data_IF_714984107875
#
_entry.id   IF_714984107875
#
_cell.length_a   1.000
_cell.length_b   1.000
_cell.length_c   1.000
_cell.angle_alpha   90.00
_cell.angle_beta   90.00
_cell.angle_gamma   90.00
#
_symmetry.space_group_name_H-M   'P 1'
#
loop_
_entity.id
_entity.type
_entity.pdbx_description
1 polymer ?
#
# COMPACT_ATOMS: atom_id res chain seq x y z
N UNK A 1 1.05 8.92 9.41
CA UNK A 1 0.56 7.84 8.25
C UNK A 1 1.51 7.72 7.42
N UNK A 2 2.39 8.61 7.04
CA UNK A 2 3.62 9.08 5.93
C UNK A 2 4.54 7.75 6.41
N UNK A 3 4.70 7.91 7.52
CA UNK A 3 6.37 7.33 8.31
C UNK A 3 5.84 5.25 8.08
N UNK A 4 4.51 4.99 8.67
CA UNK A 4 4.04 3.90 8.47
C UNK A 4 3.80 3.37 6.92
N UNK A 5 3.67 4.34 6.19
CA UNK A 5 3.08 3.69 4.73
C UNK A 5 4.65 3.68 3.83
N UNK A 6 6.11 4.23 4.54
CA UNK A 6 7.58 3.93 4.18
C UNK A 6 7.58 2.82 4.28
N UNK A 7 7.56 2.58 5.62
CA UNK A 7 7.72 1.25 5.76
C UNK A 7 7.18 -0.24 5.89
N UNK A 8 6.10 -0.23 5.40
CA UNK A 8 5.14 -1.01 4.55
C UNK A 8 5.46 -1.43 3.05
N UNK A 9 5.95 -0.03 2.19
CA UNK A 9 6.65 -0.57 1.52
C UNK A 9 7.68 -0.82 1.16
N UNK A 10 8.53 -0.34 2.05
CA UNK A 10 9.97 -0.96 2.17
C UNK A 10 9.81 -2.70 2.57
N UNK A 11 9.32 -2.77 3.35
CA UNK A 11 8.98 -4.39 3.83
C UNK A 11 8.40 -5.15 3.07
N UNK A 12 7.54 -4.54 2.23
CA UNK A 12 6.82 -5.04 0.88
C UNK A 12 8.05 -5.61 -0.47
N UNK A 13 8.74 -4.22 -0.50
CA UNK A 13 10.16 -4.63 -1.72
C UNK A 13 10.74 -5.60 -0.94
N UNK A 14 11.38 -5.89 0.36
CA UNK A 14 12.43 -6.50 1.08
C UNK A 14 11.87 -7.94 0.48
N UNK A 15 10.82 -8.24 0.77
CA UNK A 15 9.53 -9.81 1.22
C UNK A 15 9.74 -10.28 -0.36
N UNK A 16 9.71 -9.22 -1.81
CA UNK A 16 9.77 -9.33 -3.06
C UNK A 16 11.19 -9.93 -3.97
N UNK A 17 12.04 -9.26 -2.81
CA UNK A 17 13.44 -8.78 -3.41
C UNK A 17 14.07 -10.16 -3.31
N UNK A 18 13.43 -10.57 -1.59
CA UNK A 18 14.35 -12.10 -1.38
C UNK A 18 14.03 -13.19 -2.19
N UNK A 19 14.72 -13.95 -2.62
CA UNK A 19 15.40 -15.33 -3.32
C UNK A 19 15.36 -16.50 -2.39
N UNK A 20 14.60 -17.44 -2.74
CA UNK A 20 13.60 -17.40 -3.76
C UNK A 20 12.97 -17.00 -2.56
N UNK A 21 11.84 -16.46 -3.11
CA UNK A 21 10.31 -15.26 -2.29
C UNK A 21 9.32 -16.74 -2.24
N UNK A 22 9.27 -17.05 -1.32
CA UNK A 22 8.43 -18.20 -0.83
C UNK A 22 7.50 -18.85 -1.47
N UNK A 23 6.87 -19.72 -2.09
CA UNK A 23 6.07 -20.04 -3.76
C UNK A 23 4.89 -19.16 -3.77
N UNK A 24 4.41 -18.79 -2.28
CA UNK A 24 3.20 -18.49 -1.94
C UNK A 24 3.82 -16.56 -1.97
N UNK A 25 4.62 -15.52 -1.33
CA UNK A 25 4.82 -14.95 -1.82
C UNK A 25 4.30 -14.01 -3.42
N UNK A 26 4.56 -14.63 -4.30
CA UNK A 26 4.28 -14.61 -5.52
C UNK A 26 2.50 -14.43 -6.14
N UNK A 27 1.91 -14.87 -4.87
CA UNK A 27 0.57 -14.98 -4.72
C UNK A 27 0.03 -13.92 -3.80
N UNK A 28 0.47 -12.60 -2.96
CA UNK A 28 -0.09 -11.87 -2.27
C UNK A 28 0.31 -11.09 -3.79
N UNK A 29 -1.16 -10.40 -3.01
CA UNK A 29 -1.63 -8.97 -3.60
C UNK A 29 -0.66 -8.11 -3.81
N UNK A 30 -0.64 -6.98 -5.21
CA UNK A 30 0.74 -5.79 -5.20
C UNK A 30 -0.21 -5.08 -3.96
N UNK A 31 0.88 -4.55 -3.19
CA UNK A 31 0.36 -3.33 -2.41
C UNK A 31 1.13 -2.07 -2.68
N UNK A 32 0.53 -0.89 -3.33
CA UNK A 32 1.25 0.14 -3.69
C UNK A 32 0.01 1.28 -3.00
N UNK A 33 0.90 2.14 -2.09
CA UNK A 33 0.48 3.05 -0.91
C UNK A 33 0.33 4.33 -1.59
N UNK A 34 -0.90 5.21 -2.06
CA UNK A 34 -0.67 6.70 -1.72
C UNK A 34 -2.08 6.51 -0.95
N UNK A 35 -1.39 7.43 0.37
CA UNK A 35 -2.26 7.72 1.63
C UNK A 35 -3.42 9.03 0.83
N UNK A 36 -3.34 9.59 0.01
CA UNK A 36 -4.23 10.63 -0.34
C UNK A 36 -5.22 10.13 -1.38
N UNK A 37 -5.12 9.02 -1.71
CA UNK A 37 -6.16 8.60 -2.57
C UNK A 37 -7.14 7.10 -2.16
N UNK A 38 -8.53 7.10 -2.02
CA UNK A 38 -9.02 7.09 -1.07
C UNK A 38 -9.03 5.13 -1.37
N UNK A 39 -8.88 4.63 -2.71
CA UNK A 39 -9.11 3.30 -3.42
C UNK A 39 -8.08 2.29 -2.41
N UNK A 40 -6.82 2.99 -2.15
CA UNK A 40 -6.03 2.50 -1.14
C UNK A 40 -6.37 1.80 0.05
N UNK A 41 -7.43 2.40 0.53
CA UNK A 41 -8.11 1.49 1.48
C UNK A 41 -8.72 -0.27 1.29
N UNK A 42 -9.09 -0.06 0.16
CA UNK A 42 -9.68 -1.92 -0.81
C UNK A 42 -8.58 -2.47 -1.07
N UNK A 43 -6.97 -1.64 -1.38
CA UNK A 43 -6.08 -2.61 -1.47
C UNK A 43 -5.31 -3.31 0.16
N UNK A 44 -5.05 -2.19 0.98
CA UNK A 44 -4.81 -2.74 2.26
C UNK A 44 -5.87 -3.68 2.75
N UNK A 45 -7.17 -3.62 2.28
CA UNK A 45 -8.18 -4.37 3.16
C UNK A 45 -7.81 -5.90 2.46
N UNK A 46 -7.80 -6.13 1.13
CA UNK A 46 -7.47 -7.05 0.65
C UNK A 46 -5.82 -8.00 0.08
N UNK A 47 -5.26 -6.83 0.99
CA UNK A 47 -3.85 -7.83 1.40
C UNK A 47 -4.21 -8.17 2.76
N UNK A 48 -4.52 -7.70 3.63
CA UNK A 48 -5.30 -8.46 5.07
C UNK A 48 -5.80 -9.62 4.79
N UNK A 49 -7.18 -9.16 3.97
CA UNK A 49 -7.86 -10.43 3.87
C UNK A 49 -7.00 -12.01 3.01
N UNK A 50 -5.94 -11.58 2.46
CA UNK A 50 -5.62 -12.64 1.35
C UNK A 50 -5.10 -13.55 2.68
N UNK A 51 -5.39 -14.94 2.22
CA UNK A 51 -4.89 -15.97 3.10
C UNK A 51 -3.60 -16.44 2.76
N UNK A 52 -2.81 -16.37 2.04
CA UNK A 52 -1.74 -16.64 1.15
C UNK A 52 -0.75 -16.67 2.56
N UNK A 53 0.65 -16.91 2.69
CA UNK A 53 1.70 -16.98 3.02
C UNK A 53 1.20 -16.75 4.99
N UNK A 54 0.61 -17.28 5.22
CA UNK A 54 -0.22 -16.68 6.89
C UNK A 54 0.54 -17.58 7.73
N UNK A 55 1.87 -18.49 7.23
CA UNK A 55 2.38 -19.21 8.01
C UNK A 55 3.77 -18.27 8.04
N UNK A 56 4.51 -17.34 7.25
CA UNK A 56 5.73 -16.74 7.10
C UNK A 56 5.75 -15.48 8.15
N UNK A 57 6.70 -15.42 9.00
CA UNK A 57 5.86 -14.18 10.23
C UNK A 57 6.49 -12.94 9.61
N UNK A 58 7.26 -12.66 8.10
CA UNK A 58 7.87 -11.76 7.78
C UNK A 58 5.99 -11.20 6.54
N UNK A 59 5.56 -11.72 6.69
CA UNK A 59 4.30 -11.52 5.79
C UNK A 59 3.28 -11.18 6.99
N UNK A 60 2.75 -12.03 8.03
CA UNK A 60 2.74 -12.00 9.49
C UNK A 60 2.59 -10.16 10.12
N UNK A 61 3.97 -9.86 10.21
CA UNK A 61 3.90 -8.85 10.35
C UNK A 61 3.91 -7.62 9.75
N UNK A 62 3.75 -8.12 8.25
CA UNK A 62 3.75 -6.63 7.52
C UNK A 62 1.96 -6.63 6.85
N UNK A 63 1.23 -7.70 7.16
CA UNK A 63 -0.06 -7.61 7.53
C UNK A 63 -0.28 -6.53 8.88
N UNK A 64 0.29 -6.93 10.22
CA UNK A 64 0.02 -5.73 11.01
C UNK A 64 -0.20 -4.41 10.85
N UNK A 65 1.09 -4.28 10.21
CA UNK A 65 0.98 -2.73 9.64
C UNK A 65 0.23 -2.44 8.78
N UNK A 66 0.05 -2.91 8.04
CA UNK A 66 -1.30 -2.89 6.94
C UNK A 66 -2.32 -2.51 7.33
N UNK A 67 -2.79 -3.46 8.71
CA UNK A 67 -3.78 -3.21 9.25
C UNK A 67 -4.11 -1.94 10.24
N UNK A 68 -3.02 -1.65 10.72
CA UNK A 68 -2.96 -0.30 11.32
C UNK A 68 -2.68 0.96 10.40
N UNK A 69 -2.17 0.93 9.39
CA UNK A 69 -2.43 2.17 8.27
C UNK A 69 -4.29 2.14 7.64
N UNK A 70 -4.40 0.81 7.70
CA UNK A 70 -6.49 0.90 7.57
C UNK A 70 -6.68 1.53 8.59
N UNK A 71 -6.72 1.52 9.18
CA UNK A 71 -7.10 1.44 10.90
C UNK A 71 -7.51 3.48 10.80
N UNK A 72 -6.11 3.86 10.88
CA UNK A 72 -6.01 5.12 10.99
C UNK A 72 -6.26 5.95 9.34
N UNK A 73 -6.25 5.40 8.20
CA UNK A 73 -6.78 5.77 7.03
C UNK A 73 -8.61 6.40 7.13
N UNK A 74 -9.06 4.96 7.44
CA UNK A 74 -10.46 4.92 7.62
C UNK A 74 -10.69 5.69 9.31
N UNK A 75 -10.39 6.16 10.17
CA UNK A 75 -10.38 7.01 11.24
C UNK A 75 -10.23 8.18 10.97
N UNK A 76 -9.36 8.92 10.33
CA UNK A 76 -8.53 10.15 10.41
C UNK A 76 -9.38 11.07 8.81
N UNK A 77 -9.16 9.95 7.66
CA UNK A 77 -9.35 10.49 6.44
C UNK A 77 -10.49 10.80 6.23
N UNK A 78 -10.99 9.45 6.75
CA UNK A 78 -12.82 9.34 6.23
C UNK A 78 -13.35 10.79 5.84
N UNK A 79 -13.46 11.39 7.03
CA UNK A 79 -13.92 12.85 7.18
C UNK A 79 -13.39 13.75 6.77
N UNK A 80 -12.24 13.57 5.68
CA UNK A 80 -11.70 14.97 4.50
C UNK A 80 -12.27 14.72 3.12
N UNK A 81 -12.65 15.66 2.68
CA UNK A 81 -13.48 15.81 1.25
C UNK A 81 -12.45 15.62 0.28
N UNK A 82 -11.13 16.19 0.06
CA UNK A 82 -9.86 15.87 -0.49
C UNK A 82 -10.17 14.04 -0.77
N UNK A 83 -10.53 13.76 0.24
CA UNK A 83 -10.47 11.92 0.04
C UNK A 83 -11.31 10.94 -0.40
N UNK A 84 -12.04 11.83 -0.67
CA UNK A 84 -13.64 11.04 -1.69
C UNK A 84 -13.31 11.10 -3.04
N UNK A 85 -11.91 11.49 -4.06
CA UNK A 85 -11.73 11.55 -5.03
C UNK A 85 -10.93 9.86 -5.51
N UNK A 86 -11.86 9.41 -6.38
CA UNK A 86 -11.78 7.97 -6.65
C UNK A 86 -11.24 7.64 -8.11
N UNK A 87 -10.30 8.09 -8.53
CA UNK A 87 -9.49 7.62 -9.19
C UNK A 87 -8.53 6.14 -8.93
N UNK A 88 -9.50 5.21 -8.44
CA UNK A 88 -9.05 4.17 -8.73
C UNK A 88 -7.90 3.41 -9.46
N UNK A 89 -8.18 4.06 -10.89
CA UNK A 89 -6.77 3.49 -11.78
C UNK A 89 -5.48 3.88 -11.62
N UNK A 90 -5.34 5.20 -11.03
CA UNK A 90 -4.18 5.78 -10.97
C UNK A 90 -3.48 4.39 -9.86
N UNK A 91 -4.00 3.78 -9.06
CA UNK A 91 -3.46 2.76 -8.18
C UNK A 91 -2.70 1.23 -8.84
N UNK A 92 -3.38 0.66 -10.10
CA UNK A 92 -3.50 0.05 -11.12
C UNK A 92 -2.33 0.02 -12.07
N UNK A 93 -1.98 1.34 -12.20
CA UNK A 93 -0.37 1.35 -13.07
C UNK A 93 -0.05 2.57 -12.41
N UNK A 94 0.93 2.40 -11.66
CA UNK A 94 2.07 2.91 -11.18
C UNK A 94 2.90 3.67 -11.74
N UNK A 95 2.34 5.17 -12.39
CA UNK A 95 3.07 6.40 -13.13
C UNK A 95 4.18 5.76 -12.69
N UNK A 96 4.76 5.63 -13.58
CA UNK A 96 6.79 5.39 -13.48
C UNK A 96 7.22 7.51 -13.36
N UNK A 97 7.53 7.35 -12.06
CA UNK A 97 7.98 8.66 -11.52
C UNK A 97 9.40 9.20 -12.64
N UNK A 98 8.56 9.88 -13.58
CA UNK A 98 9.19 10.30 -14.77
C UNK A 98 9.60 11.63 -14.02
N UNK A 99 11.03 12.01 -13.29
CA UNK A 99 11.62 13.37 -12.87
C UNK A 99 10.75 14.57 -13.03
N UNK A 100 10.53 15.42 -11.82
CA UNK A 100 9.70 16.53 -11.05
C UNK A 100 10.08 17.65 -12.56
N UNK A 101 9.23 18.25 -13.26
CA UNK A 101 9.26 19.27 -14.02
C UNK A 101 9.14 20.28 -12.97
N UNK A 102 9.77 21.53 -12.75
CA UNK A 102 9.59 22.41 -11.85
C UNK A 102 8.42 23.16 -12.28
N UNK A 103 7.89 23.67 -11.15
CA UNK A 103 6.77 24.86 -11.32
C UNK A 103 6.51 25.92 -12.04
N UNK A 104 5.44 26.01 -12.82
CA UNK A 104 5.11 27.51 -13.75
C UNK A 104 3.87 27.98 -12.90
N UNK A 105 4.44 28.84 -12.12
CA UNK A 105 3.20 30.06 -11.33
C UNK A 105 2.79 30.70 -12.27
N UNK A 106 1.41 31.55 -12.73
CA UNK A 106 1.36 32.52 -12.91
C UNK A 106 0.37 33.41 -12.33
#
# INVERSE_FOLDING_TARGET
MLGLSREITGDFQLLQAAEPAEACVRYLPRLYLDIHNYCVLAQLRDFVASPQCWKVAQVDALRDKVRKLYTIMNSFCRRDLVFLSDDCTALEYPIPVTTSLPDHQS
#
